data_IF_314625427937
#
_entry.id   IF_314625427937
#
_cell.length_a   1.000
_cell.length_b   1.000
_cell.length_c   1.000
_cell.angle_alpha   90.00
_cell.angle_beta   90.00
_cell.angle_gamma   90.00
#
_symmetry.space_group_name_H-M   'P 1'
#
loop_
_entity.id
_entity.type
_entity.pdbx_description
1 polymer ?
#
# COMPACT_ATOMS: atom_id res chain seq x y z
N UNK A 1 7.45 -45.17 16.08
CA UNK A 1 7.25 -43.94 16.60
C UNK A 1 7.79 -42.70 17.09
N UNK A 2 7.42 -41.68 16.58
CA UNK A 2 7.99 -40.54 17.09
C UNK A 2 8.45 -40.15 14.48
N UNK A 3 6.75 -39.82 13.98
CA UNK A 3 6.97 -38.95 13.25
C UNK A 3 7.13 -37.17 13.65
N UNK A 4 8.07 -36.96 13.29
CA UNK A 4 8.00 -35.50 14.05
C UNK A 4 7.22 -34.80 12.63
N UNK A 5 6.11 -34.54 12.85
CA UNK A 5 4.81 -33.65 12.07
C UNK A 5 5.70 -32.31 12.19
N UNK A 6 6.59 -31.67 11.47
CA UNK A 6 6.81 -30.38 11.10
C UNK A 6 5.38 -29.98 11.32
N UNK A 7 4.91 -28.97 11.82
CA UNK A 7 4.04 -28.01 12.16
C UNK A 7 3.76 -27.39 11.12
N UNK A 8 4.19 -27.09 9.59
CA UNK A 8 3.91 -26.21 8.40
C UNK A 8 2.48 -25.56 8.77
N UNK A 9 2.79 -24.42 9.80
CA UNK A 9 1.61 -23.44 10.02
C UNK A 9 1.75 -22.70 8.52
N UNK A 10 0.93 -22.41 8.18
CA UNK A 10 0.01 -21.72 6.89
C UNK A 10 1.04 -20.64 6.92
N UNK A 11 1.75 -19.97 6.12
CA UNK A 11 2.64 -18.96 5.98
C UNK A 11 2.38 -17.84 6.06
N UNK A 12 0.85 -17.56 6.12
CA UNK A 12 -0.04 -16.13 6.61
C UNK A 12 0.29 -16.01 8.08
N UNK A 13 -0.25 -17.06 9.01
CA UNK A 13 -0.06 -17.51 10.41
C UNK A 13 1.22 -16.56 10.51
N UNK A 14 1.86 -16.74 10.58
CA UNK A 14 3.06 -16.78 10.99
C UNK A 14 4.00 -15.24 10.29
N UNK A 15 3.46 -14.47 8.91
CA UNK A 15 3.85 -13.32 8.49
C UNK A 15 4.27 -12.28 9.12
N UNK A 16 3.72 -11.77 10.64
CA UNK A 16 3.65 -10.97 11.65
C UNK A 16 2.72 -10.63 11.91
N UNK A 17 2.46 -9.38 13.04
CA UNK A 17 1.32 -9.36 13.75
C UNK A 17 0.05 -8.87 12.57
N UNK A 18 -0.72 -8.76 13.39
CA UNK A 18 -2.19 -8.65 12.57
C UNK A 18 -2.51 -7.31 13.20
N UNK A 19 -2.28 -6.66 11.79
CA UNK A 19 -3.02 -5.22 11.64
C UNK A 19 -4.58 -4.68 11.79
N UNK A 20 -4.95 -5.40 10.84
CA UNK A 20 -6.46 -5.43 11.42
C UNK A 20 -7.24 -6.48 11.01
N UNK A 21 -8.38 -6.98 11.47
CA UNK A 21 -9.77 -7.46 11.16
C UNK A 21 -10.46 -6.63 10.63
N UNK A 22 -11.46 -7.43 9.71
CA UNK A 22 -12.74 -7.05 8.71
C UNK A 22 -13.98 -7.80 8.68
N UNK A 23 -15.14 -7.63 9.13
CA UNK A 23 -15.82 -8.86 8.53
C UNK A 23 -16.12 -8.43 6.80
N UNK A 24 -15.47 -7.49 6.35
CA UNK A 24 -15.60 -7.79 4.95
C UNK A 24 -14.72 -7.02 4.12
N UNK A 25 -14.12 -6.86 3.01
CA UNK A 25 -14.75 -7.92 1.86
C UNK A 25 -14.73 -9.71 2.59
N UNK A 26 -15.60 -10.51 1.59
CA UNK A 26 -15.21 -11.80 1.90
C UNK A 26 -15.03 -12.43 1.03
N UNK A 27 -14.54 -13.53 0.54
CA UNK A 27 -14.66 -14.84 -0.63
C UNK A 27 -13.99 -15.93 -0.40
N UNK A 28 -15.26 -16.96 -1.47
CA UNK A 28 -15.20 -18.21 -0.22
C UNK A 28 -14.65 -19.03 -0.94
N UNK A 29 -14.14 -18.85 -2.43
CA UNK A 29 -12.38 -18.65 -2.28
C UNK A 29 -11.45 -17.96 -1.68
N UNK A 30 -11.03 -18.76 -0.82
CA UNK A 30 -9.29 -17.62 0.11
C UNK A 30 -8.85 -17.17 -1.37
N UNK A 31 -8.50 -15.56 -1.03
CA UNK A 31 -6.98 -15.26 -2.17
C UNK A 31 -6.50 -14.02 -0.74
N UNK A 32 -5.12 -14.02 -1.52
CA UNK A 32 -4.12 -13.49 -0.70
C UNK A 32 -3.20 -12.63 -1.64
N UNK A 33 -3.61 -11.26 -1.01
CA UNK A 33 -3.01 -10.13 -2.23
C UNK A 33 -1.77 -9.75 -1.01
N UNK A 34 -0.64 -8.99 -1.83
CA UNK A 34 0.29 -8.50 -0.57
C UNK A 34 0.10 -7.08 -1.71
N UNK A 35 0.53 -6.14 -0.29
CA UNK A 35 0.43 -4.82 -0.93
C UNK A 35 1.17 -4.28 -0.16
N UNK A 36 2.34 -3.65 -1.44
CA UNK A 36 3.72 -3.03 -1.17
C UNK A 36 3.69 -1.39 -2.09
N UNK A 37 4.67 -0.63 -0.70
CA UNK A 37 4.45 0.86 -1.09
C UNK A 37 5.64 1.60 -0.42
N UNK A 38 5.41 2.68 -1.07
CA UNK A 38 6.70 3.72 -1.01
C UNK A 38 7.70 3.07 -0.50
N UNK A 39 8.38 2.68 -2.01
CA UNK A 39 9.51 1.88 -1.83
C UNK A 39 10.65 3.10 -2.27
N UNK A 40 10.48 3.82 -2.80
CA UNK A 40 11.63 5.24 -3.17
C UNK A 40 12.81 4.64 -3.82
N UNK A 41 12.39 3.54 -4.42
CA UNK A 41 13.55 2.44 -4.90
C UNK A 41 14.78 4.00 -5.56
N UNK A 42 16.27 3.31 -4.77
CA UNK A 42 17.14 4.38 -5.76
C UNK A 42 18.30 3.52 -6.10
N UNK A 43 19.33 3.33 -6.82
CA UNK A 43 20.40 2.90 -6.72
C UNK A 43 21.47 3.59 -6.52
N UNK A 44 21.38 5.05 -6.65
CA UNK A 44 22.62 5.56 -6.42
C UNK A 44 22.91 6.87 -5.33
N UNK A 45 21.16 6.83 -4.17
CA UNK A 45 21.48 7.73 -3.26
C UNK A 45 21.81 7.14 -1.92
N UNK A 46 22.06 7.44 -1.03
CA UNK A 46 21.91 6.89 0.36
C UNK A 46 21.80 7.61 1.50
N UNK A 47 21.56 7.08 2.89
CA UNK A 47 21.58 7.68 4.02
C UNK A 47 19.70 8.38 4.20
N UNK A 48 19.31 9.42 4.82
CA UNK A 48 18.10 9.89 5.28
C UNK A 48 17.41 8.88 6.09
N UNK A 49 16.05 9.31 6.55
CA UNK A 49 15.25 8.59 7.54
C UNK A 49 14.47 7.81 6.53
N UNK A 50 14.11 8.10 5.43
CA UNK A 50 14.04 6.73 4.36
C UNK A 50 15.07 5.79 3.90
N UNK A 51 16.29 5.59 4.36
CA UNK A 51 17.07 4.77 4.26
C UNK A 51 17.88 4.30 2.66
N UNK A 52 17.58 5.16 2.00
CA UNK A 52 17.91 5.09 0.56
C UNK A 52 19.11 3.91 0.05
N UNK A 53 20.12 3.37 1.32
CA UNK A 53 20.68 2.52 0.95
C UNK A 53 20.15 1.32 1.29
N UNK A 54 19.38 0.72 1.37
CA UNK A 54 18.84 -0.24 2.23
C UNK A 54 17.62 -0.95 1.04
N UNK A 55 16.98 0.52 0.05
CA UNK A 55 15.66 0.06 -0.90
C UNK A 55 15.77 -0.72 -1.80
N UNK A 56 16.44 -1.23 -1.96
CA UNK A 56 17.33 -2.74 -2.90
C UNK A 56 17.10 -3.78 -2.26
N UNK A 57 17.72 -3.74 -0.56
CA UNK A 57 17.67 -5.23 -0.39
C UNK A 57 15.87 -4.98 0.48
N UNK A 58 15.30 -3.68 0.62
CA UNK A 58 14.06 -4.12 1.10
C UNK A 58 13.21 -4.79 0.05
N UNK A 59 13.26 -4.18 -1.15
CA UNK A 59 12.42 -4.56 -2.15
C UNK A 59 12.67 -6.05 -2.45
N UNK A 60 14.04 -6.70 -2.78
CA UNK A 60 14.10 -8.25 -3.01
C UNK A 60 13.93 -8.98 -1.23
N UNK A 61 13.81 -8.73 -0.55
CA UNK A 61 13.11 -9.18 0.94
C UNK A 61 11.81 -9.35 0.24
N UNK A 62 10.99 -7.99 0.05
CA UNK A 62 9.87 -8.24 0.08
C UNK A 62 9.31 -9.12 -1.19
N UNK A 63 10.13 -9.33 -2.23
CA UNK A 63 9.88 -10.42 -3.23
C UNK A 63 10.20 -11.55 -2.91
N UNK A 64 11.30 -12.59 -2.37
CA UNK A 64 11.08 -13.16 -1.53
C UNK A 64 10.44 -13.71 -0.37
N UNK A 65 10.05 -12.87 0.31
CA UNK A 65 8.62 -13.28 1.28
C UNK A 65 7.64 -13.96 0.62
N UNK A 66 7.40 -12.84 -0.62
CA UNK A 66 5.87 -12.81 -1.47
C UNK A 66 5.50 -14.26 -2.00
N UNK A 67 7.15 -15.07 -2.33
CA UNK A 67 6.96 -16.08 -3.45
C UNK A 67 6.90 -17.22 -2.35
N UNK A 68 7.37 -16.95 -1.34
CA UNK A 68 7.16 -18.51 0.08
C UNK A 68 5.75 -18.16 0.72
N UNK A 69 5.04 -17.47 0.18
CA UNK A 69 3.29 -17.00 0.99
C UNK A 69 2.42 -17.52 0.48
N UNK A 70 2.47 -18.42 -0.91
CA UNK A 70 0.98 -18.50 -1.61
C UNK A 70 0.38 -17.13 -2.03
N UNK A 71 0.99 -15.85 -2.28
CA UNK A 71 0.35 -15.19 -2.60
C UNK A 71 -0.34 -15.12 -4.41
N UNK A 72 -1.63 -14.37 -4.14
CA UNK A 72 -2.48 -15.00 -5.45
C UNK A 72 -2.08 -13.43 -6.61
N UNK A 73 -1.57 -12.55 -5.52
CA UNK A 73 -1.64 -11.15 -6.38
C UNK A 73 -0.66 -9.87 -5.60
N UNK A 74 -0.01 -9.68 -6.72
CA UNK A 74 0.92 -8.25 -5.75
C UNK A 74 0.43 -7.00 -6.54
N UNK A 75 0.06 -5.98 -5.31
CA UNK A 75 -0.31 -4.41 -5.97
C UNK A 75 1.19 -4.03 -5.14
N UNK A 76 1.61 -3.03 -6.12
CA UNK A 76 2.20 -1.77 -5.73
C UNK A 76 1.79 -0.52 -5.36
N UNK A 77 1.52 0.09 -4.32
CA UNK A 77 0.47 1.57 -3.94
C UNK A 77 1.24 2.54 -4.47
N UNK A 78 2.36 2.53 -5.37
CA UNK A 78 2.48 3.72 -5.47
C UNK A 78 4.04 4.27 -4.96
N UNK A 79 4.78 4.97 -5.49
CA UNK A 79 6.02 5.92 -4.86
C UNK A 79 7.04 4.41 -5.06
N UNK A 80 7.32 4.04 -6.31
CA UNK A 80 8.37 2.81 -6.49
C UNK A 80 9.15 3.27 -6.98
N UNK A 81 9.66 4.48 -7.67
CA UNK A 81 10.79 5.15 -7.24
C UNK A 81 11.03 6.32 -6.57
N UNK A 82 12.15 7.10 -6.24
CA UNK A 82 12.65 8.30 -5.47
C UNK A 82 12.06 9.24 -6.38
N UNK A 83 12.59 9.34 -7.66
CA UNK A 83 12.26 10.66 -8.23
C UNK A 83 11.93 10.55 -9.78
N UNK A 84 11.53 8.82 -9.90
CA UNK A 84 11.43 8.81 -11.33
C UNK A 84 11.81 8.40 -12.43
N UNK A 85 13.52 8.53 -11.90
CA UNK A 85 14.90 8.59 -12.82
C UNK A 85 14.31 7.22 -13.51
N UNK A 86 14.86 6.63 -14.77
CA UNK A 86 14.72 5.49 -15.44
C UNK A 86 15.74 4.47 -14.72
N UNK A 87 16.71 4.67 -14.09
CA UNK A 87 17.48 3.80 -13.49
C UNK A 87 16.77 3.47 -12.30
N UNK A 88 15.90 3.93 -11.88
CA UNK A 88 15.02 3.30 -10.87
C UNK A 88 13.86 2.44 -11.04
N UNK A 89 13.34 2.89 -11.80
CA UNK A 89 12.23 1.57 -12.50
C UNK A 89 12.56 0.54 -13.55
N UNK A 90 13.89 0.58 -13.98
CA UNK A 90 14.51 -0.60 -14.42
C UNK A 90 15.45 -1.46 -13.11
N UNK A 91 15.55 -0.88 -11.76
CA UNK A 91 16.02 -1.22 -10.88
C UNK A 91 14.43 -1.76 -10.26
N UNK A 92 13.78 -1.56 -10.21
CA UNK A 92 12.17 -2.20 -9.79
C UNK A 92 11.70 -3.16 -10.79
N UNK A 93 11.54 -3.20 -12.17
CA UNK A 93 11.38 -4.17 -13.11
C UNK A 93 12.54 -5.13 -12.60
N UNK A 94 13.95 -4.93 -12.30
CA UNK A 94 14.26 -6.12 -12.43
C UNK A 94 14.48 -7.17 -10.94
N UNK A 95 13.78 -6.44 -10.49
CA UNK A 95 13.80 -6.86 -8.90
C UNK A 95 12.59 -7.76 -8.95
N UNK A 96 11.32 -7.26 -9.33
CA UNK A 96 9.75 -7.72 -9.40
C UNK A 96 9.57 -8.55 -10.21
N UNK A 97 10.65 -8.83 -11.48
CA UNK A 97 10.63 -9.87 -12.52
C UNK A 97 10.91 -11.19 -11.45
N UNK A 98 11.22 -11.20 -10.96
CA UNK A 98 11.45 -12.28 -9.74
C UNK A 98 10.84 -13.17 -9.23
N UNK A 99 8.82 -11.87 -9.14
CA UNK A 99 7.91 -12.09 -8.46
C UNK A 99 7.20 -13.59 -9.37
N UNK A 100 7.23 -14.81 -8.56
CA UNK A 100 6.03 -15.67 -8.70
C UNK A 100 4.75 -15.57 -9.26
N UNK A 101 3.94 -14.65 -8.02
CA UNK A 101 2.47 -13.82 -8.65
C UNK A 101 2.45 -13.00 -9.83
N UNK A 102 1.32 -12.86 -9.81
CA UNK A 102 1.06 -11.92 -11.51
C UNK A 102 1.02 -10.51 -10.04
N UNK A 103 1.42 -9.34 -10.93
CA UNK A 103 1.98 -8.01 -10.29
C UNK A 103 1.33 -6.98 -10.84
N UNK A 104 0.48 -5.85 -10.25
CA UNK A 104 0.26 -4.80 -10.98
C UNK A 104 0.88 -3.15 -9.90
N UNK A 105 0.91 -2.20 -10.43
CA UNK A 105 1.03 -0.96 -9.64
C UNK A 105 0.58 0.00 -10.31
N UNK A 106 0.07 1.10 -9.60
CA UNK A 106 -0.51 2.43 -9.30
C UNK A 106 0.88 3.36 -8.86
N UNK A 107 0.88 4.67 -10.22
CA UNK A 107 1.66 5.32 -9.44
C UNK A 107 1.65 6.51 -8.33
N UNK A 108 2.72 6.65 -7.52
CA UNK A 108 2.63 7.55 -6.69
C UNK A 108 2.90 8.75 -7.37
N UNK A 109 2.90 9.85 -6.62
CA UNK A 109 3.44 11.44 -6.78
C UNK A 109 4.62 11.23 -7.20
N UNK A 110 5.63 10.53 -6.84
CA UNK A 110 7.10 10.37 -7.22
C UNK A 110 7.49 9.20 -8.58
N UNK A 111 6.36 8.93 -9.07
CA UNK A 111 6.90 8.61 -10.14
C UNK A 111 6.06 9.25 -11.53
N UNK A 112 5.79 10.20 -11.37
CA UNK A 112 5.15 11.09 -12.53
C UNK A 112 5.74 12.52 -12.47
N UNK A 113 5.07 13.06 -14.02
CA UNK A 113 5.98 14.18 -14.18
C UNK A 113 5.47 15.44 -13.15
N UNK A 114 6.45 16.20 -12.48
CA UNK A 114 6.55 17.46 -11.78
C UNK A 114 6.67 18.38 -12.67
N UNK A 115 6.25 19.77 -11.98
CA UNK A 115 6.51 21.19 -12.79
C UNK A 115 7.80 21.47 -12.52
N UNK A 116 8.57 20.43 -11.55
CA UNK A 116 10.06 21.14 -11.15
C UNK A 116 10.86 19.95 -11.68
N UNK A 117 11.82 20.56 -11.85
CA UNK A 117 13.07 20.54 -13.19
C UNK A 117 13.75 19.34 -12.45
N UNK A 118 13.97 18.68 -11.00
CA UNK A 118 14.44 17.79 -11.17
C UNK A 118 14.05 16.40 -10.96
N UNK A 119 13.49 15.91 -11.42
CA UNK A 119 12.39 14.24 -12.05
C UNK A 119 12.47 14.31 -13.18
N UNK A 120 12.34 12.78 -13.57
CA UNK A 120 12.63 12.19 -15.19
C UNK A 120 11.88 10.89 -14.86
N UNK A 121 10.27 10.97 -14.86
CA UNK A 121 9.98 10.24 -14.71
C UNK A 121 8.97 9.44 -16.30
N UNK A 122 8.65 8.70 -16.38
CA UNK A 122 7.64 7.85 -17.71
C UNK A 122 6.74 8.98 -17.70
N UNK A 123 6.10 8.73 -19.03
CA UNK A 123 4.97 9.42 -18.81
C UNK A 123 3.52 8.51 -18.17
N UNK A 124 2.43 9.16 -17.79
CA UNK A 124 1.46 8.07 -16.98
C UNK A 124 0.99 6.66 -18.24
N UNK A 125 1.07 7.08 -19.53
CA UNK A 125 0.76 6.26 -20.33
C UNK A 125 2.09 4.84 -20.27
N UNK A 126 3.19 5.56 -20.27
CA UNK A 126 4.50 4.33 -20.31
C UNK A 126 4.34 3.87 -18.99
N UNK A 127 4.56 4.36 -18.00
CA UNK A 127 4.07 3.84 -16.28
C UNK A 127 3.15 2.68 -16.29
N UNK A 128 1.60 3.45 -16.85
CA UNK A 128 0.56 2.14 -16.87
C UNK A 128 1.06 0.90 -17.93
N UNK A 129 1.68 1.01 -18.72
CA UNK A 129 2.00 0.01 -19.84
C UNK A 129 2.86 -0.93 -19.18
N UNK A 130 4.14 -0.50 -18.33
CA UNK A 130 5.60 -1.14 -18.22
C UNK A 130 5.06 -1.55 -16.36
N UNK A 131 4.12 -1.01 -15.54
CA UNK A 131 3.46 -1.78 -14.77
C UNK A 131 2.03 -1.30 -14.17
N UNK A 132 1.59 -0.56 -14.90
CA UNK A 132 -0.19 -0.24 -14.44
C UNK A 132 -0.64 -1.61 -15.33
N UNK A 133 -0.70 -2.57 -15.48
CA UNK A 133 -1.62 -3.48 -16.21
C UNK A 133 -1.73 -3.05 -17.77
N UNK A 134 -1.54 -2.10 -18.41
CA UNK A 134 -1.89 -1.71 -19.48
C UNK A 134 -2.12 -0.09 -19.28
N UNK A 135 -3.12 0.25 -18.50
CA UNK A 135 -4.11 1.53 -18.28
C UNK A 135 -4.27 1.35 -16.89
N UNK A 136 -4.90 2.80 -16.57
CA UNK A 136 -5.58 3.12 -15.42
C UNK A 136 -7.13 3.99 -15.89
N UNK A 137 -7.94 3.73 -14.96
CA UNK A 137 -8.49 2.83 -14.04
C UNK A 137 -7.82 0.92 -14.70
N UNK A 138 -7.80 0.03 -13.68
CA UNK A 138 -7.38 -1.00 -13.78
C UNK A 138 -8.43 -1.65 -12.73
N UNK A 139 -8.61 -3.10 -13.73
CA UNK A 139 -9.32 -4.14 -12.42
C UNK A 139 -8.56 -5.99 -12.55
N UNK A 140 -8.05 -5.72 -11.75
CA UNK A 140 -7.25 -7.70 -11.91
C UNK A 140 -8.43 -8.35 -10.53
N UNK A 141 -9.16 -9.41 -11.16
CA UNK A 141 -10.19 -10.44 -10.22
C UNK A 141 -9.03 -11.35 -9.60
N UNK A 142 -8.95 -12.09 -8.68
CA UNK A 142 -8.51 -12.91 -7.72
C UNK A 142 -9.14 -13.56 -6.99
N UNK A 143 -9.11 -14.92 -7.44
CA UNK A 143 -10.86 -15.46 -7.11
C UNK A 143 -12.01 -14.63 -7.32
N UNK A 144 -12.87 -14.89 -6.24
CA UNK A 144 -13.91 -14.04 -6.52
C UNK A 144 -13.62 -12.27 -5.43
N UNK A 145 -12.26 -12.08 -5.64
CA UNK A 145 -11.93 -10.51 -5.27
C UNK A 145 -11.36 -9.63 -6.55
N UNK A 146 -12.27 -8.41 -6.86
CA UNK A 146 -11.81 -7.68 -7.46
C UNK A 146 -10.57 -6.77 -7.29
N UNK A 147 -9.87 -6.31 -7.58
CA UNK A 147 -8.67 -5.44 -7.06
C UNK A 147 -8.99 -4.41 -7.95
N UNK A 148 -8.89 -3.15 -7.53
CA UNK A 148 -9.12 -1.86 -8.35
C UNK A 148 -7.89 -0.86 -8.33
N UNK A 149 -7.26 -0.73 -9.35
CA UNK A 149 -6.68 0.56 -9.34
C UNK A 149 -6.54 1.43 -9.93
N UNK A 150 -6.52 2.81 -8.90
CA UNK A 150 -6.78 4.12 -9.33
C UNK A 150 -5.74 5.24 -9.29
N UNK A 151 -5.36 5.57 -10.53
CA UNK A 151 -4.27 6.74 -10.34
C UNK A 151 -4.97 7.83 -9.27
N UNK A 152 -4.23 8.37 -8.47
CA UNK A 152 -4.80 9.44 -7.45
C UNK A 152 -3.39 10.22 -8.02
N UNK A 153 -2.22 10.17 -8.41
CA UNK A 153 -1.12 10.97 -8.50
C UNK A 153 -1.56 11.46 -10.28
N UNK A 154 -2.27 12.82 -9.42
CA UNK A 154 -3.36 13.33 -10.97
C UNK A 154 -3.94 14.79 -9.96
N UNK A 155 -3.75 16.26 -10.65
CA UNK A 155 -4.70 17.01 -10.45
C UNK A 155 -5.93 17.07 -10.96
N UNK A 156 -6.90 17.93 -10.62
CA UNK A 156 -8.40 17.83 -11.29
C UNK A 156 -8.55 18.21 -12.81
N UNK A 157 -7.16 18.70 -12.97
CA UNK A 157 -7.09 19.41 -14.36
C UNK A 157 -6.14 18.41 -15.49
N UNK A 158 -5.42 17.24 -14.73
CA UNK A 158 -4.75 16.29 -15.40
C UNK A 158 -3.51 16.44 -15.56
N UNK A 159 -2.94 17.94 -14.52
CA UNK A 159 -1.79 18.48 -14.20
C UNK A 159 -1.02 17.37 -13.18
N UNK A 160 0.30 17.75 -12.74
CA UNK A 160 0.74 17.45 -11.93
C UNK A 160 1.60 18.43 -10.95
N UNK A 161 1.34 19.79 -10.74
CA UNK A 161 1.18 20.70 -10.04
C UNK A 161 2.09 21.02 -8.92
N UNK A 162 1.32 20.74 -7.66
CA UNK A 162 1.78 20.00 -6.73
C UNK A 162 2.48 18.91 -6.33
N UNK A 163 3.70 19.47 -5.28
CA UNK A 163 4.59 18.28 -5.36
C UNK A 163 4.10 16.93 -4.52
N UNK A 164 2.63 17.10 -3.33
CA UNK A 164 2.14 16.18 -2.35
C UNK A 164 1.05 15.51 -2.94
N UNK A 165 -0.19 16.56 -2.95
CA UNK A 165 -1.13 16.14 -3.05
C UNK A 165 -2.06 15.78 -4.17
N UNK A 166 -3.02 15.15 -4.51
CA UNK A 166 -3.50 14.70 -5.66
C UNK A 166 -5.44 14.29 -5.37
N UNK A 167 -5.73 14.07 -6.56
CA UNK A 167 -6.96 13.97 -6.80
C UNK A 167 -7.32 12.90 -7.87
N UNK A 168 -8.40 11.91 -7.47
CA UNK A 168 -8.81 11.66 -8.52
C UNK A 168 -9.81 12.05 -9.58
N UNK A 169 -9.77 11.76 -10.90
CA UNK A 169 -10.61 12.83 -12.19
C UNK A 169 -11.47 11.90 -12.37
N UNK A 170 -12.60 12.97 -12.66
CA UNK A 170 -14.07 12.89 -12.63
C UNK A 170 -14.26 11.84 -13.59
N UNK A 171 -13.33 11.79 -14.64
CA UNK A 171 -13.26 10.47 -15.69
C UNK A 171 -13.14 9.02 -14.74
N UNK A 172 -12.22 8.89 -13.90
CA UNK A 172 -11.84 7.54 -13.19
C UNK A 172 -13.00 7.50 -12.11
N UNK A 173 -13.53 8.07 -11.87
CA UNK A 173 -15.23 8.46 -10.82
C UNK A 173 -15.99 7.41 -11.59
N UNK A 174 -16.07 8.12 -12.20
CA UNK A 174 -17.20 8.24 -13.86
C UNK A 174 -17.30 6.34 -13.62
N UNK A 175 -16.17 6.37 -15.02
CA UNK A 175 -15.52 4.74 -14.40
C UNK A 175 -15.64 3.80 -13.56
N UNK A 176 -15.51 4.06 -12.47
CA UNK A 176 -15.53 3.51 -11.18
C UNK A 176 -17.29 2.85 -10.73
N UNK A 177 -17.90 4.65 -10.59
CA UNK A 177 -19.32 4.27 -10.22
C UNK A 177 -20.12 3.73 -11.61
N UNK A 178 -19.40 3.37 -12.95
CA UNK A 178 -20.39 2.36 -13.88
C UNK A 178 -20.11 1.02 -13.31
N UNK A 179 -18.26 0.68 -12.85
CA UNK A 179 -17.90 -0.28 -13.32
C UNK A 179 -18.10 -1.52 -11.72
N UNK A 180 -18.43 -0.32 -10.62
CA UNK A 180 -18.66 -1.15 -9.37
C UNK A 180 -19.64 -1.92 -9.30
N UNK A 181 -21.20 -1.71 -9.67
CA UNK A 181 -22.18 -2.91 -9.61
C UNK A 181 -21.54 -4.32 -10.07
N UNK A 182 -20.89 -4.24 -11.03
CA UNK A 182 -20.55 -5.89 -11.69
C UNK A 182 -19.30 -6.41 -11.39
N UNK A 183 -18.81 -5.91 -10.04
CA UNK A 183 -17.31 -6.11 -9.39
C UNK A 183 -17.78 -7.26 -7.99
N UNK A 184 -16.83 -8.09 -7.65
CA UNK A 184 -17.18 -8.97 -6.40
C UNK A 184 -16.23 -8.50 -5.44
N UNK A 185 -16.73 -8.36 -4.20
CA UNK A 185 -15.79 -8.13 -2.92
C UNK A 185 -14.59 -7.19 -3.19
N UNK A 186 -14.88 -6.22 -4.02
CA UNK A 186 -14.14 -4.49 -4.17
C UNK A 186 -12.60 -4.58 -3.63
N UNK A 187 -11.52 -4.29 -3.75
CA UNK A 187 -10.70 -3.88 -3.11
C UNK A 187 -9.95 -3.05 -3.57
N UNK A 188 -10.29 -1.40 -3.33
CA UNK A 188 -9.57 -0.35 -3.79
C UNK A 188 -8.71 0.25 -3.56
N UNK A 189 -7.60 0.46 -4.46
CA UNK A 189 -6.24 1.06 -4.32
C UNK A 189 -6.02 2.35 -5.02
N UNK A 190 -5.30 3.23 -4.02
CA UNK A 190 -4.75 4.43 -4.61
C UNK A 190 -3.87 4.92 -4.15
N UNK A 191 -3.27 5.41 -4.08
CA UNK A 191 -1.58 5.86 -3.54
C UNK A 191 -2.09 7.46 -2.48
N UNK A 192 -2.33 8.34 -2.52
CA UNK A 192 -3.10 9.29 -1.71
C UNK A 192 -3.85 8.65 -0.65
N UNK A 193 -3.74 9.27 0.80
CA UNK A 193 -4.62 8.85 1.69
C UNK A 193 -6.61 9.42 1.29
N UNK A 194 -7.59 8.66 2.11
CA UNK A 194 -8.72 9.17 1.86
C UNK A 194 -8.74 10.55 3.12
N UNK A 195 -7.89 10.16 4.24
CA UNK A 195 -8.00 10.44 5.59
C UNK A 195 -6.76 11.24 5.36
N UNK A 196 -6.39 12.53 6.12
CA UNK A 196 -5.32 13.00 7.44
C UNK A 196 -5.15 11.85 8.51
N UNK A 197 -4.30 11.78 9.12
CA UNK A 197 -3.50 10.79 10.38
C UNK A 197 -4.82 11.06 11.40
N UNK A 198 -5.44 9.93 11.90
CA UNK A 198 -6.76 10.40 12.83
C UNK A 198 -6.06 11.11 14.16
N UNK A 199 -4.78 10.94 14.43
CA UNK A 199 -4.44 11.94 15.81
C UNK A 199 -3.75 13.24 15.42
N UNK A 200 -3.97 13.44 14.01
CA UNK A 200 -3.00 14.43 13.23
C UNK A 200 -4.18 14.90 12.60
N UNK A 201 -5.27 14.85 12.39
CA UNK A 201 -6.53 15.36 11.23
C UNK A 201 -5.79 16.72 10.88
N UNK A 202 -5.53 17.87 11.56
CA UNK A 202 -4.97 19.25 11.38
C UNK A 202 -3.84 19.65 11.43
N UNK A 203 -2.93 19.06 11.91
CA UNK A 203 -1.50 18.97 11.98
C UNK A 203 -0.83 18.77 10.75
N UNK A 204 -0.18 19.89 10.60
CA UNK A 204 0.86 19.80 9.32
C UNK A 204 2.34 18.62 9.78
N UNK A 205 2.83 18.19 8.72
CA UNK A 205 2.55 18.18 7.48
C UNK A 205 1.22 17.10 6.97
N UNK A 206 0.51 16.66 8.01
CA UNK A 206 -0.29 15.55 7.59
C UNK A 206 -1.41 15.49 6.74
N UNK A 207 -2.04 16.90 7.13
CA UNK A 207 -3.41 17.43 7.07
C UNK A 207 -3.08 17.23 5.12
N UNK A 208 -2.26 17.62 4.34
CA UNK A 208 -2.19 17.83 3.27
C UNK A 208 -1.50 16.79 2.41
N UNK A 209 -1.34 15.56 2.69
CA UNK A 209 -1.44 14.58 1.99
C UNK A 209 -2.39 13.42 1.61
N UNK A 210 -3.28 14.17 2.18
CA UNK A 210 -4.85 13.24 2.16
C UNK A 210 -5.36 14.45 0.36
N UNK A 211 -6.17 12.89 -0.46
CA UNK A 211 -6.24 13.53 -2.04
C UNK A 211 -7.58 14.58 -1.48
N UNK A 212 -7.40 15.59 -2.64
CA UNK A 212 -8.36 16.63 -2.82
C UNK A 212 -9.72 16.47 -2.45
N UNK A 213 -10.08 15.78 -3.42
CA UNK A 213 -11.61 15.52 -4.21
C UNK A 213 -12.00 14.04 -3.36
N UNK A 214 -11.62 14.17 -1.66
CA UNK A 214 -12.20 12.68 -1.24
C UNK A 214 -13.27 12.86 -0.88
N UNK A 215 -14.61 13.85 -0.88
CA UNK A 215 -16.03 13.64 -1.00
C UNK A 215 -16.83 13.06 -1.89
N UNK A 216 -16.48 13.22 -2.94
CA UNK A 216 -16.52 12.59 -4.52
C UNK A 216 -16.46 11.03 -4.32
N UNK A 217 -15.01 11.32 -3.75
CA UNK A 217 -14.56 9.64 -4.32
C UNK A 217 -15.09 8.71 -2.97
N UNK A 218 -15.00 9.12 -1.96
CA UNK A 218 -16.01 8.57 -0.74
C UNK A 218 -17.44 8.09 -1.41
N UNK A 219 -18.31 9.22 -1.81
CA UNK A 219 -19.58 8.93 -2.16
C UNK A 219 -20.01 7.73 -3.14
N UNK A 220 -18.78 7.68 -4.31
CA UNK A 220 -18.80 6.86 -5.38
C UNK A 220 -18.33 5.35 -4.49
N UNK A 221 -17.52 5.17 -3.70
CA UNK A 221 -17.34 4.22 -3.09
C UNK A 221 -18.11 3.91 -1.85
N UNK A 222 -19.03 4.32 -1.22
CA UNK A 222 -20.15 4.10 -0.59
C UNK A 222 -21.61 3.79 -1.31
N UNK A 223 -21.33 4.43 -2.68
CA UNK A 223 -22.83 3.96 -3.66
C UNK A 223 -22.73 2.45 -4.42
N UNK A 224 -21.03 1.82 -4.41
CA UNK A 224 -20.92 0.83 -4.94
C UNK A 224 -20.82 -0.34 -4.13
N UNK A 225 -21.20 -0.23 -2.92
CA UNK A 225 -20.59 -1.16 -1.25
C UNK A 225 -19.28 -1.62 -1.23
N UNK A 226 -17.98 -0.76 -1.29
CA UNK A 226 -16.65 -0.73 -1.34
C UNK A 226 -16.77 -1.05 -0.04
N UNK A 227 -15.54 -2.00 0.72
CA UNK A 227 -15.79 -2.59 2.02
C UNK A 227 -14.21 -2.46 2.30
N UNK A 228 -13.11 -1.91 1.26
CA UNK A 228 -11.61 -1.88 1.94
C UNK A 228 -10.91 -1.21 1.17
N UNK A 229 -10.20 0.08 1.17
CA UNK A 229 -9.28 0.87 0.46
C UNK A 229 -7.95 0.46 1.03
N UNK A 230 -6.79 0.02 0.57
CA UNK A 230 -5.53 0.44 0.32
C UNK A 230 -4.89 1.41 -0.12
N UNK A 231 -4.19 1.95 1.03
CA UNK A 231 -3.39 3.37 0.52
C UNK A 231 -1.97 3.73 1.07
N UNK A 232 -1.39 3.96 0.45
CA UNK A 232 0.03 4.40 1.07
C UNK A 232 0.59 5.42 0.98
N UNK A 233 1.65 6.60 0.41
CA UNK A 233 1.62 7.96 1.31
C UNK A 233 2.37 8.46 2.34
N UNK A 234 1.84 8.20 3.52
CA UNK A 234 1.51 8.50 4.64
C UNK A 234 3.20 7.74 5.21
N UNK A 235 3.65 7.06 4.55
CA UNK A 235 4.84 6.06 5.36
C UNK A 235 3.90 5.57 6.69
N UNK A 236 2.92 5.12 6.98
CA UNK A 236 2.59 4.96 8.38
C UNK A 236 1.35 3.95 8.49
N UNK A 237 1.42 2.67 9.18
CA UNK A 237 0.21 1.84 9.55
C UNK A 237 -0.48 2.44 10.10
N UNK A 238 -1.96 2.75 9.53
CA UNK A 238 -3.06 3.40 10.11
C UNK A 238 -4.10 2.81 9.53
N UNK A 239 -5.53 2.31 10.30
CA UNK A 239 -6.54 2.35 10.06
C UNK A 239 -7.42 3.71 10.14
N UNK A 240 -8.42 3.90 9.32
CA UNK A 240 -9.71 4.96 9.21
C UNK A 240 -10.91 4.17 9.51
N UNK A 241 -11.55 3.86 10.58
CA UNK A 241 -13.05 3.07 10.29
C UNK A 241 -13.80 4.34 10.37
N UNK A 242 -14.46 4.77 8.36
CA UNK A 242 -14.94 5.66 8.61
C UNK A 242 -16.49 4.60 7.38
N UNK A 243 -17.64 5.11 6.57
CA UNK A 243 -18.26 4.37 5.89
C UNK A 243 -17.63 3.41 5.19
N UNK A 244 -16.48 3.88 4.16
CA UNK A 244 -15.40 2.72 3.47
C UNK A 244 -14.31 2.81 4.51
N UNK A 245 -13.68 1.56 5.08
CA UNK A 245 -12.59 1.42 5.95
C UNK A 245 -11.28 1.55 4.96
N UNK A 246 -10.66 2.46 5.29
CA UNK A 246 -9.17 2.91 4.72
C UNK A 246 -7.75 2.40 5.77
N UNK A 247 -7.13 1.15 4.91
CA UNK A 247 -5.88 0.17 5.58
C UNK A 247 -4.70 1.46 4.96
N UNK A 248 -3.72 2.41 5.50
CA UNK A 248 -2.53 2.82 4.63
C UNK A 248 -1.58 2.10 5.21
N UNK A 249 -0.86 1.63 4.49
CA UNK A 249 0.46 0.41 4.58
C UNK A 249 1.87 1.28 4.91
N UNK A 250 3.10 0.89 5.88
CA UNK A 250 4.07 1.74 6.05
C UNK A 250 4.64 1.32 4.87
N UNK A 251 5.98 2.48 4.44
CA UNK A 251 6.67 2.07 3.52
C UNK A 251 7.44 1.15 3.56
N UNK A 252 8.08 1.06 2.60
CA UNK A 252 8.95 -0.24 2.66
C UNK A 252 10.24 0.65 3.03
N UNK A 253 10.67 1.76 2.43
CA UNK A 253 11.90 2.53 2.72
C UNK A 253 12.38 2.83 4.26
N UNK A 254 11.40 3.59 4.86
CA UNK A 254 11.46 3.95 6.45
C UNK A 254 10.68 2.96 7.27
N UNK A 255 11.20 3.38 8.60
CA UNK A 255 10.58 2.53 9.97
C UNK A 255 8.72 2.79 9.76
N UNK A 256 8.08 1.46 9.73
CA UNK A 256 8.87 0.12 10.32
C UNK A 256 9.15 -0.59 9.24
N UNK A 257 9.33 -0.65 8.01
CA UNK A 257 9.47 -0.79 6.97
C UNK A 257 9.17 -2.46 6.82
N UNK A 258 7.62 -2.19 6.26
CA UNK A 258 7.21 -3.73 6.34
C UNK A 258 5.88 -3.49 5.10
N UNK A 259 5.32 -4.22 4.51
CA UNK A 259 3.77 -4.69 3.64
C UNK A 259 2.71 -5.37 4.31
N UNK A 260 1.69 -5.17 3.39
CA UNK A 260 0.75 -5.76 4.30
C UNK A 260 0.82 -6.80 3.26
N UNK A 261 0.04 -8.01 3.80
CA UNK A 261 -0.25 -9.51 3.72
C UNK A 261 -1.61 -9.40 4.19
N UNK A 262 -2.39 -9.65 3.38
CA UNK A 262 -4.15 -9.71 3.38
C UNK A 262 -4.92 -11.45 2.67
N UNK A 263 -5.06 -11.61 3.63
CA UNK A 263 -6.05 -12.78 3.43
C UNK A 263 -7.63 -13.11 3.77
N UNK A 264 -8.22 -12.98 2.49
CA UNK A 264 -9.47 -12.53 2.08
C UNK A 264 -10.24 -13.69 2.21
N UNK A 265 -11.06 -14.14 2.99
CA UNK A 265 -11.83 -15.74 3.08
C UNK A 265 -13.29 -15.51 3.14
N UNK A 266 -14.57 -16.59 3.42
CA UNK A 266 -15.71 -16.21 3.38
C UNK A 266 -15.94 -15.85 5.09
N UNK A 267 -14.92 -15.70 6.02
CA UNK A 267 -15.32 -15.53 7.44
C UNK A 267 -14.94 -13.37 7.91
N UNK A 268 -14.46 -13.23 6.20
CA UNK A 268 -13.77 -11.82 6.54
C UNK A 268 -12.39 -11.65 5.94
N UNK A 269 -11.51 -10.52 5.82
CA UNK A 269 -10.49 -9.97 5.86
C UNK A 269 -9.41 -9.61 6.82
N UNK A 270 -8.40 -10.24 7.03
CA UNK A 270 -7.31 -10.77 7.81
C UNK A 270 -6.19 -9.67 7.38
N UNK A 271 -5.80 -8.55 7.67
CA UNK A 271 -4.67 -7.70 7.35
C UNK A 271 -3.39 -7.97 8.29
N UNK A 272 -2.72 -8.04 8.07
CA UNK A 272 -0.80 -8.84 8.70
C UNK A 272 0.13 -7.52 8.20
N UNK A 273 0.79 -6.84 8.98
CA UNK A 273 2.06 -5.94 8.53
C UNK A 273 3.23 -7.31 8.98
N UNK A 274 3.53 -7.14 7.98
CA UNK A 274 4.69 -8.38 7.22
C UNK A 274 6.16 -7.57 7.58
N UNK A 275 7.52 -7.54 8.49
CA UNK A 275 8.39 -7.05 8.33
C UNK A 275 9.56 -7.39 7.78
N UNK A 276 9.95 -6.15 6.89
CA UNK A 276 11.05 -6.52 5.91
C UNK A 276 12.38 -6.52 6.15
N UNK A 277 12.85 -6.35 7.01
CA UNK A 277 13.89 -6.17 7.80
C UNK A 277 13.79 -6.90 9.46
N UNK A 278 15.04 -7.58 9.64
CA UNK A 278 15.14 -8.16 10.78
C UNK A 278 15.64 -7.09 12.26
N UNK A 279 15.79 -7.90 13.52
CA UNK A 279 15.89 -6.58 14.81
C UNK A 279 16.56 -5.62 14.62
N UNK A 280 17.67 -6.34 13.67
CA UNK A 280 18.90 -4.69 13.40
C UNK A 280 18.82 -4.05 12.74
N UNK A 281 18.18 -4.38 11.31
CA UNK A 281 17.11 -3.65 10.52
C UNK A 281 16.33 -2.69 10.46
N UNK A 282 15.60 -3.30 11.65
CA UNK A 282 14.77 -2.69 12.24
C UNK A 282 14.90 -1.39 12.93
N UNK A 283 16.04 -1.75 13.97
CA UNK A 283 16.66 -0.88 15.32
C UNK A 283 17.51 0.57 13.88
N UNK A 284 18.10 0.51 13.03
CA UNK A 284 18.44 0.91 12.15
C UNK A 284 17.76 2.07 11.79
N UNK A 285 16.66 1.65 10.90
CA UNK A 285 15.40 2.58 10.24
C UNK A 285 15.02 3.09 11.30
N UNK A 286 14.92 2.54 12.91
CA UNK A 286 14.18 4.03 14.19
C UNK A 286 15.00 4.94 14.48
N UNK A 287 16.15 4.39 14.54
CA UNK A 287 17.63 5.19 14.69
C UNK A 287 17.63 6.31 13.58
N UNK A 288 17.41 6.32 12.28
CA UNK A 288 18.07 7.01 11.25
C UNK A 288 16.31 7.82 11.31
N UNK A 289 15.62 7.35 11.65
CA UNK A 289 14.32 8.45 11.84
C UNK A 289 14.44 9.28 12.89
N UNK A 290 14.55 8.51 13.66
CA UNK A 290 14.57 9.79 15.26
C UNK A 290 16.08 10.59 14.75
N UNK A 291 16.69 10.52 14.38
CA UNK A 291 17.81 10.99 13.94
C UNK A 291 17.96 11.72 12.70
N UNK A 292 16.93 11.74 12.12
CA UNK A 292 16.34 12.34 10.75
C UNK A 292 15.69 13.87 10.65
N UNK A 293 14.81 14.42 9.56
CA UNK A 293 14.46 15.56 9.82
C UNK A 293 13.14 15.40 10.81
N UNK A 294 12.19 16.78 10.79
CA UNK A 294 11.35 16.01 11.75
C UNK A 294 9.88 14.98 11.18
N UNK A 295 10.19 14.80 10.32
CA UNK A 295 9.14 14.07 9.30
C UNK A 295 9.36 12.76 9.89
N UNK A 296 10.70 12.19 9.63
CA UNK A 296 11.58 10.74 10.07
C UNK A 296 11.56 10.76 11.20
N UNK A 297 11.31 11.40 12.41
CA UNK A 297 10.88 11.74 13.43
C UNK A 297 9.41 11.23 13.81
N UNK A 298 9.05 12.03 13.38
CA UNK A 298 7.02 12.14 13.34
C UNK A 298 6.53 10.69 13.19
N UNK A 299 7.38 10.11 11.62
CA UNK A 299 7.23 8.79 11.39
C UNK A 299 7.18 7.94 12.47
N UNK A 300 8.30 8.04 13.09
CA UNK A 300 8.63 6.79 14.14
C UNK A 300 8.16 6.83 15.27
N UNK A 301 7.56 8.19 15.85
CA UNK A 301 7.03 8.73 16.92
C UNK A 301 5.54 7.54 16.89
N UNK A 302 4.79 7.79 15.51
CA UNK A 302 3.49 7.72 15.42
C UNK A 302 3.19 5.83 15.27
N UNK A 303 4.63 5.60 14.34
CA UNK A 303 4.50 4.34 14.15
C UNK A 303 4.82 3.26 15.48
N UNK A 304 5.80 3.50 16.40
CA UNK A 304 5.88 2.96 17.72
C UNK A 304 4.86 3.32 18.46
N UNK A 305 4.03 4.25 18.44
CA UNK A 305 2.82 3.93 19.21
C UNK A 305 1.62 3.29 18.64
N UNK A 306 1.12 2.95 17.00
CA UNK A 306 0.23 2.15 16.86
C UNK A 306 0.98 0.75 16.68
N UNK A 307 1.98 0.11 16.31
CA UNK A 307 2.90 -1.21 16.51
C UNK A 307 2.49 -1.46 18.31
N UNK A 308 2.13 -0.75 18.74
CA UNK A 308 2.43 -1.15 20.26
C UNK A 308 0.83 -1.33 20.92
N UNK A 309 -0.27 -0.69 19.96
CA UNK A 309 -1.42 -1.41 20.00
C UNK A 309 -2.38 -2.08 18.83
N UNK A 310 -1.48 -2.70 18.52
CA UNK A 310 -2.09 -3.86 17.34
C UNK A 310 -2.57 -5.26 18.04
N UNK A 311 -4.04 -5.47 17.21
CA UNK A 311 -4.44 -5.32 16.18
C UNK A 311 -5.15 -3.72 16.21
N UNK A 312 -4.77 -2.84 15.36
CA UNK A 312 -5.48 -1.34 15.28
C UNK A 312 -6.98 -1.45 15.33
N UNK A 313 -7.69 -2.15 14.66
CA UNK A 313 -9.28 -2.51 14.19
C UNK A 313 -9.31 -4.24 14.26
N UNK A 314 -10.30 -4.77 15.19
CA UNK A 314 -10.13 -6.17 15.53
C UNK A 314 -12.17 -6.66 15.62
N UNK A 315 -12.19 -6.73 13.64
CA UNK A 315 -13.72 -6.70 14.03
C UNK A 315 -13.95 -7.78 13.24
N UNK A 316 -13.62 -9.00 13.65
CA UNK A 316 -13.95 -10.35 13.09
C UNK A 316 -14.14 -11.30 14.21
N UNK A 317 -15.39 -11.72 13.90
CA UNK A 317 -15.81 -12.94 14.56
C UNK A 317 -16.59 -12.72 15.72
N UNK A 318 -17.65 -12.33 15.68
CA UNK A 318 -18.83 -12.55 16.74
C UNK A 318 -18.25 -13.42 17.79
N UNK A 319 -18.18 -13.58 18.83
CA UNK A 319 -18.43 -14.43 19.94
C UNK A 319 -19.89 -14.90 20.46
N UNK A 320 -20.57 -14.75 19.82
CA UNK A 320 -21.93 -15.38 19.92
C UNK A 320 -22.35 -16.52 19.03
N UNK A 321 -21.52 -17.62 19.60
CA UNK A 321 -22.18 -18.96 19.52
C UNK A 321 -22.58 -19.52 21.38
N UNK A 322 -22.99 -18.74 22.40
CA UNK A 322 -23.29 -18.97 23.00
C UNK A 322 -25.07 -19.51 23.47
#
# INVERSE_FOLDING_TARGET
>A
MGENDEQNGDGFSSAGPVLARFERPRSETPARLAFVTDIHLTPTETGTWKLFHRTEERLRTAVDDVNDRDVDFVVFGGDLGRDGYPAEFDAFERITDELEPPSAAIPGNHDVQKASTDHNPLSLSQFAQRFGAGEYPFVRSVGDVDVVGLNSASMPDGSLADEWGGAVSEEQLRWLAERLPGLSAPVVVLHHTLWPQPEHVDAYPWSWFSVDNREEIVDVLESGDVSLVLSGHHHLPSVTESAVPEVVAPAVCSFPQSYLLLQITSTGTTIRLVPLADRSGMAEAWMSGMNGDPDGKAIVELASERLRSLPLVDRGFDDRRG
#
